data_IF_191081546402
#
_entry.id   IF_191081546402
#
_cell.length_a   1.000
_cell.length_b   1.000
_cell.length_c   1.000
_cell.angle_alpha   90.00
_cell.angle_beta   90.00
_cell.angle_gamma   90.00
#
_symmetry.space_group_name_H-M   'P 1'
#
loop_
_entity.id
_entity.type
_entity.pdbx_description
1 polymer ?
#
# COMPACT_ATOMS: atom_id res chain seq x y z
N UNK A 1 -11.54 16.45 9.30
CA UNK A 1 -10.91 17.26 8.31
C UNK A 1 -10.28 16.69 7.39
N UNK A 2 -8.76 15.78 7.36
CA UNK A 2 -8.12 15.50 6.41
C UNK A 2 -8.92 14.33 5.48
N UNK A 3 -9.94 13.37 5.41
CA UNK A 3 -10.82 12.96 4.42
C UNK A 3 -11.77 13.18 4.07
N UNK A 4 -12.66 14.18 4.73
CA UNK A 4 -13.62 15.36 4.08
C UNK A 4 -13.37 16.27 3.60
N UNK A 5 -11.99 16.99 3.43
CA UNK A 5 -11.73 18.00 2.77
C UNK A 5 -10.93 17.00 1.68
N UNK A 6 -10.57 16.46 1.10
CA UNK A 6 -9.93 15.69 0.36
C UNK A 6 -11.34 15.25 -0.82
N UNK A 7 -12.58 14.76 -0.18
CA UNK A 7 -13.98 14.31 -0.90
C UNK A 7 -14.51 15.92 -1.31
N UNK A 8 -14.29 16.83 -0.67
CA UNK A 8 -14.69 18.05 -0.96
C UNK A 8 -13.91 19.04 -1.82
N UNK A 9 -13.01 18.33 -2.59
CA UNK A 9 -12.07 19.22 -3.68
C UNK A 9 -11.10 20.20 -2.64
N UNK A 10 -11.12 20.59 -0.95
CA UNK A 10 -10.74 21.39 -0.80
C UNK A 10 -9.09 21.36 -0.69
N UNK A 11 -8.37 20.22 -0.20
CA UNK A 11 -6.99 19.75 -0.76
C UNK A 11 -6.99 18.45 -0.92
N UNK A 12 -5.78 18.48 -2.25
CA UNK A 12 -5.00 17.51 -2.39
C UNK A 12 -4.52 16.41 -1.66
N UNK A 13 -4.17 15.23 -1.89
CA UNK A 13 -3.49 14.50 -0.53
C UNK A 13 -2.33 15.04 0.06
N UNK A 14 -1.53 15.52 -0.95
CA UNK A 14 -0.24 16.17 -0.19
C UNK A 14 -0.96 17.36 0.38
N UNK A 15 -1.27 17.98 0.40
CA UNK A 15 -2.47 19.45 1.48
C UNK A 15 -2.99 18.96 2.57
N UNK A 16 -4.18 17.71 2.43
CA UNK A 16 -4.54 16.96 3.14
C UNK A 16 -3.26 16.42 4.61
N UNK A 17 -2.31 16.00 3.80
CA UNK A 17 -1.50 15.12 5.31
C UNK A 17 -0.83 16.68 5.94
N UNK A 18 -0.31 18.03 4.84
CA UNK A 18 0.29 19.26 5.55
C UNK A 18 -0.96 19.57 6.35
N UNK A 19 -1.93 19.61 6.81
CA UNK A 19 -3.47 19.89 7.77
C UNK A 19 -3.52 19.13 8.87
N UNK A 20 -3.18 17.63 8.80
CA UNK A 20 -2.69 16.70 9.24
C UNK A 20 -1.98 16.73 9.95
N UNK A 21 -0.59 16.98 9.55
CA UNK A 21 0.45 17.23 10.56
C UNK A 21 0.11 18.46 11.46
N UNK A 22 -0.09 19.55 10.73
CA UNK A 22 0.08 20.41 11.67
C UNK A 22 -1.54 20.62 12.65
N UNK A 23 -2.17 19.96 12.44
CA UNK A 23 -3.23 19.72 13.58
C UNK A 23 -2.39 19.40 14.51
N UNK A 24 -2.05 18.16 14.08
CA UNK A 24 -1.10 17.52 15.31
C UNK A 24 -0.24 17.96 16.41
N UNK A 25 0.61 18.83 15.32
CA UNK A 25 1.47 19.76 16.34
C UNK A 25 0.79 20.70 16.94
N UNK A 26 -0.45 21.71 16.74
CA UNK A 26 -1.56 22.25 17.65
C UNK A 26 -1.55 21.61 18.29
N UNK A 27 -2.60 20.26 18.59
CA UNK A 27 -2.81 19.45 19.35
C UNK A 27 -1.40 19.20 20.21
N UNK A 28 -0.30 19.12 19.99
CA UNK A 28 0.76 18.86 20.70
C UNK A 28 1.17 19.55 21.62
N UNK A 29 1.21 21.22 20.99
CA UNK A 29 1.77 22.58 21.28
C UNK A 29 0.35 22.45 23.02
N UNK A 30 -0.81 21.95 22.52
CA UNK A 30 -1.91 22.47 23.28
C UNK A 30 -2.02 21.65 24.51
N UNK A 31 -1.67 20.22 24.50
CA UNK A 31 -1.45 19.46 25.93
C UNK A 31 -0.26 20.00 26.10
N UNK A 32 0.83 20.42 26.41
CA UNK A 32 2.14 21.36 26.51
C UNK A 32 3.56 19.92 27.10
N UNK A 33 3.00 18.92 25.31
CA UNK A 33 3.77 17.72 25.52
C UNK A 33 5.41 18.07 24.68
N UNK A 34 5.07 19.17 24.04
CA UNK A 34 5.95 19.51 22.99
C UNK A 34 7.38 20.30 23.63
N UNK A 35 8.25 19.24 24.13
CA UNK A 35 9.63 19.82 24.46
C UNK A 35 10.38 20.20 23.45
N UNK A 36 11.46 20.76 23.44
CA UNK A 36 12.68 20.61 22.50
C UNK A 36 13.30 19.29 21.98
N UNK A 37 13.17 17.98 22.59
CA UNK A 37 13.70 17.07 22.41
C UNK A 37 13.33 16.33 21.49
N UNK A 38 11.53 16.09 22.21
CA UNK A 38 10.68 15.47 21.63
C UNK A 38 10.52 16.44 20.16
N UNK A 39 10.62 17.72 19.76
CA UNK A 39 10.51 17.97 18.49
C UNK A 39 12.04 17.72 17.50
N UNK A 40 13.10 18.20 18.23
CA UNK A 40 14.44 17.21 17.22
C UNK A 40 14.42 15.33 17.06
N UNK A 41 13.81 15.13 17.83
CA UNK A 41 13.69 13.57 18.00
C UNK A 41 12.24 13.10 17.06
N UNK A 42 11.20 14.04 16.91
CA UNK A 42 10.77 13.78 15.93
C UNK A 42 10.64 14.26 14.36
N UNK A 43 11.10 14.82 14.34
CA UNK A 43 12.27 15.60 12.95
C UNK A 43 12.89 14.70 12.40
N UNK A 44 14.43 14.24 13.25
CA UNK A 44 15.15 12.92 13.59
C UNK A 44 14.31 11.80 12.26
N UNK A 45 13.67 10.94 13.42
CA UNK A 45 12.37 9.86 13.14
C UNK A 45 12.30 10.23 11.89
N UNK A 46 11.42 11.41 11.27
CA UNK A 46 10.74 11.80 10.18
C UNK A 46 11.57 11.86 8.85
N UNK A 47 13.11 12.69 9.23
CA UNK A 47 13.72 12.52 7.98
C UNK A 47 14.69 11.24 7.69
N UNK A 48 14.60 9.91 8.93
CA UNK A 48 15.35 8.74 8.35
C UNK A 48 14.57 8.28 7.94
N UNK A 49 13.07 8.57 8.04
CA UNK A 49 12.12 7.97 6.84
C UNK A 49 11.53 8.10 5.73
N UNK A 50 11.67 9.09 5.92
CA UNK A 50 11.81 10.51 4.12
C UNK A 50 12.86 9.81 3.52
N UNK A 51 14.26 9.77 4.13
CA UNK A 51 15.37 8.85 3.63
C UNK A 51 15.12 7.73 2.81
N UNK A 52 15.11 6.83 3.57
CA UNK A 52 14.74 5.40 3.23
C UNK A 52 13.40 5.37 2.20
N UNK A 53 12.74 6.08 2.61
CA UNK A 53 11.46 5.95 0.91
C UNK A 53 12.46 6.91 -0.15
N UNK A 54 13.57 7.96 -0.51
CA UNK A 54 13.71 8.60 -1.13
C UNK A 54 15.36 7.37 -1.71
N UNK A 55 15.65 7.02 -0.64
CA UNK A 55 16.76 5.86 -1.39
C UNK A 55 16.11 4.55 -2.36
N UNK A 56 14.73 4.38 -1.58
CA UNK A 56 13.80 3.34 -2.57
C UNK A 56 13.33 3.75 -4.07
N UNK A 57 12.88 5.19 -3.86
CA UNK A 57 13.03 5.90 -5.25
C UNK A 57 13.35 5.47 -6.08
N UNK A 58 15.09 5.81 -5.57
CA UNK A 58 16.57 6.06 -6.62
C UNK A 58 16.52 4.94 -7.20
N UNK A 59 16.04 3.99 -6.03
CA UNK A 59 17.07 2.34 -6.72
C UNK A 59 15.45 2.20 -7.77
N UNK A 60 14.61 2.36 -7.60
CA UNK A 60 13.60 2.21 -8.33
C UNK A 60 13.43 2.87 -9.86
N UNK A 61 14.08 3.94 -9.42
CA UNK A 61 14.22 4.73 -11.11
C UNK A 61 14.77 3.97 -11.92
N UNK A 62 16.04 3.86 -11.05
CA UNK A 62 17.38 3.05 -11.71
C UNK A 62 16.87 1.42 -12.17
N UNK A 63 15.49 0.98 -11.41
CA UNK A 63 15.47 -0.48 -11.94
C UNK A 63 14.39 -0.23 -13.19
N UNK A 64 13.90 0.54 -13.06
CA UNK A 64 12.54 1.06 -14.07
C UNK A 64 13.39 1.41 -15.55
N UNK A 65 14.48 1.97 -15.26
CA UNK A 65 15.10 2.14 -16.52
C UNK A 65 16.18 1.03 -17.04
N UNK A 66 16.45 -0.22 -16.42
CA UNK A 66 16.51 -1.65 -16.68
C UNK A 66 15.57 -2.39 -17.28
N UNK A 67 14.50 -1.93 -16.78
CA UNK A 67 13.12 -2.72 -16.85
C UNK A 67 12.50 -2.69 -18.51
N UNK A 68 12.43 -1.25 -18.88
CA UNK A 68 11.95 -0.71 -20.03
C UNK A 68 13.17 -1.25 -21.11
N UNK A 69 14.55 -1.02 -20.51
CA UNK A 69 15.36 -1.17 -21.30
C UNK A 69 15.49 -2.15 -21.92
N UNK A 70 15.27 -3.76 -21.21
CA UNK A 70 15.33 -4.84 -21.39
C UNK A 70 13.87 -5.20 -22.02
N UNK A 71 12.60 -4.30 -22.58
CA UNK A 71 11.88 -5.02 -23.23
C UNK A 71 10.98 -5.83 -21.90
N UNK A 72 11.08 -6.27 -20.67
CA UNK A 72 10.70 -7.01 -20.06
C UNK A 72 9.31 -6.86 -19.71
N UNK A 73 8.44 -5.86 -19.73
CA UNK A 73 6.86 -5.63 -19.82
C UNK A 73 6.38 -6.38 -21.11
N UNK A 74 6.95 -6.10 -22.44
CA UNK A 74 6.71 -7.34 -23.47
C UNK A 74 6.68 -8.74 -23.77
N UNK A 75 8.06 -9.11 -22.93
CA UNK A 75 8.04 -10.37 -22.61
C UNK A 75 7.05 -11.44 -21.25
N UNK A 76 7.20 -10.29 -20.70
CA UNK A 76 6.02 -10.72 -19.64
C UNK A 76 4.27 -10.70 -19.96
N UNK A 77 4.10 -10.10 -21.30
CA UNK A 77 2.57 -9.90 -21.66
C UNK A 77 2.52 -11.41 -22.36
N UNK A 78 3.85 -11.33 -23.50
CA UNK A 78 3.72 -12.39 -24.79
C UNK A 78 3.81 -13.78 -23.88
N UNK A 79 4.60 -13.44 -22.91
CA UNK A 79 4.29 -15.08 -21.79
C UNK A 79 2.47 -15.16 -20.92
N UNK A 80 1.87 -13.97 -20.92
CA UNK A 80 0.82 -14.29 -20.41
C UNK A 80 0.07 -15.15 -21.10
N UNK A 81 -0.17 -14.18 -22.75
CA UNK A 81 -0.93 -14.35 -23.58
C UNK A 81 -0.51 -15.57 -24.22
N UNK A 82 0.77 -16.36 -24.35
CA UNK A 82 0.99 -17.61 -24.56
C UNK A 82 0.46 -18.71 -23.28
N UNK A 83 0.08 -18.56 -22.61
CA UNK A 83 -0.42 -19.55 -21.38
C UNK A 83 -1.98 -19.72 -21.61
N UNK A 84 -2.34 -18.78 -22.27
CA UNK A 84 -4.01 -18.82 -22.83
C UNK A 84 -4.52 -18.92 -21.59
N UNK A 85 -4.57 -18.61 -20.84
CA UNK A 85 -5.18 -18.44 -19.38
C UNK A 85 -6.17 -16.71 -19.50
N UNK A 86 -7.55 -16.45 -18.78
CA UNK A 86 -8.60 -16.12 -18.88
C UNK A 86 -7.51 -14.72 -17.90
N UNK A 87 -8.08 -13.58 -18.23
CA UNK A 87 -7.71 -12.10 -17.57
C UNK A 87 -8.24 -12.53 -15.75
N UNK A 88 -9.00 -13.06 -15.46
CA UNK A 88 -9.40 -12.69 -14.22
C UNK A 88 -8.30 -13.77 -13.28
N UNK A 89 -7.68 -14.82 -14.18
CA UNK A 89 -7.35 -16.07 -13.62
C UNK A 89 -5.18 -15.14 -13.60
N UNK A 90 -4.68 -14.52 -14.60
CA UNK A 90 -3.88 -13.63 -14.40
C UNK A 90 -4.03 -12.96 -13.32
N UNK A 91 -5.24 -11.86 -12.44
CA UNK A 91 -5.15 -11.06 -11.61
C UNK A 91 -5.39 -11.79 -10.37
N UNK A 92 -5.92 -13.46 -10.29
CA UNK A 92 -5.79 -14.11 -8.80
C UNK A 92 -4.75 -14.81 -8.83
N UNK A 93 -3.85 -14.67 -9.79
CA UNK A 93 -2.48 -14.88 -9.91
C UNK A 93 -1.67 -14.02 -9.08
N UNK A 94 -1.82 -13.08 -9.56
CA UNK A 94 -0.88 -11.12 -9.26
C UNK A 94 -1.22 -11.28 -7.34
N UNK A 95 -2.64 -11.23 -7.29
CA UNK A 95 -2.89 -11.09 -5.97
C UNK A 95 -2.20 -11.86 -4.59
N UNK A 96 -2.49 -13.29 -5.68
CA UNK A 96 -1.83 -14.26 -4.30
C UNK A 96 -0.27 -13.82 -4.40
N UNK A 97 0.05 -13.98 -5.89
CA UNK A 97 2.18 -13.31 -5.53
C UNK A 97 2.07 -12.27 -4.37
N UNK A 98 1.07 -10.69 -4.91
CA UNK A 98 1.54 -9.74 -3.87
C UNK A 98 1.11 -10.48 -2.37
N UNK A 99 -0.28 -11.08 -1.77
CA UNK A 99 0.11 -11.35 -0.74
C UNK A 99 1.81 -11.90 -0.25
N UNK A 100 2.18 -12.31 -0.66
CA UNK A 100 2.95 -13.90 -0.32
C UNK A 100 4.54 -12.50 -0.29
N UNK A 101 4.22 -11.46 -1.13
CA UNK A 101 5.05 -10.79 -1.21
C UNK A 101 5.01 -9.49 -0.23
N UNK A 102 3.73 -9.13 -0.06
CA UNK A 102 3.39 -8.24 1.27
C UNK A 102 3.78 -8.91 2.62
N UNK A 103 3.96 -10.09 2.79
CA UNK A 103 4.34 -10.72 4.24
C UNK A 103 6.04 -10.28 4.26
N UNK A 104 6.74 -10.01 3.33
CA UNK A 104 7.89 -9.87 3.21
C UNK A 104 8.30 -8.83 3.19
N UNK A 105 7.86 -7.42 2.45
CA UNK A 105 8.13 -6.14 2.44
C UNK A 105 7.17 -5.06 2.78
N UNK A 106 7.87 -4.26 3.40
CA UNK A 106 6.86 -3.02 3.40
C UNK A 106 5.96 -2.33 2.41
N UNK A 107 4.68 -1.63 2.90
CA UNK A 107 3.62 -1.31 1.66
C UNK A 107 4.66 -0.47 0.68
N UNK A 108 5.47 0.57 0.81
CA UNK A 108 6.03 1.67 -0.19
C UNK A 108 7.21 1.05 -1.14
N UNK A 109 7.99 0.21 -0.22
CA UNK A 109 8.79 -0.77 -0.74
C UNK A 109 8.41 -1.72 -2.20
N UNK A 110 7.38 -2.59 -1.89
CA UNK A 110 6.15 -3.50 -2.81
C UNK A 110 5.93 -2.70 -3.50
N UNK A 111 5.19 -1.34 -3.19
CA UNK A 111 4.45 -0.66 -4.08
C UNK A 111 5.52 -0.56 -5.58
N UNK A 112 6.68 0.86 -4.91
CA UNK A 112 7.71 1.38 -6.22
C UNK A 112 8.39 0.23 -6.91
N UNK A 113 8.58 -1.03 -6.20
CA UNK A 113 9.23 -2.54 -7.16
C UNK A 113 8.69 -2.55 -8.05
N UNK A 114 7.25 -3.06 -7.40
CA UNK A 114 7.02 -3.56 -8.72
C UNK A 114 5.56 -2.99 -9.45
N UNK A 115 4.91 -2.11 -9.08
CA UNK A 115 4.29 -0.90 -10.11
C UNK A 115 4.92 -0.72 -11.79
N UNK A 116 6.20 -0.53 -11.76
CA UNK A 116 7.01 -0.42 -13.25
C UNK A 116 6.49 -1.73 -14.45
N UNK A 117 6.53 -2.74 -13.64
CA UNK A 117 6.28 -3.83 -14.26
C UNK A 117 5.18 -4.61 -14.72
N UNK A 118 4.18 -4.58 -13.43
CA UNK A 118 3.02 -5.06 -13.58
C UNK A 118 2.00 -4.01 -13.92
N UNK A 119 2.08 -2.92 -13.77
CA UNK A 119 1.47 -1.78 -14.33
C UNK A 119 1.12 -1.56 -15.57
N UNK A 120 1.68 -1.64 -15.99
CA UNK A 120 1.79 -2.10 -18.21
C UNK A 120 0.96 -3.57 -18.25
N UNK A 121 1.24 -4.63 -17.49
CA UNK A 121 0.71 -6.34 -18.03
C UNK A 121 -0.98 -6.10 -17.97
N UNK A 122 -1.50 -5.28 -16.49
CA UNK A 122 -2.63 -4.79 -15.70
C UNK A 122 -3.63 -4.39 -17.49
N UNK A 123 -2.88 -3.22 -17.68
CA UNK A 123 -3.50 -2.31 -18.88
C UNK A 123 -3.43 -3.12 -20.00
N UNK A 124 -2.71 -4.36 -20.03
CA UNK A 124 -2.55 -5.08 -21.81
C UNK A 124 -3.78 -5.75 -21.58
N UNK A 125 -4.04 -6.08 -20.22
CA UNK A 125 -5.55 -7.08 -19.83
C UNK A 125 -6.62 -6.57 -20.18
N UNK A 126 -6.80 -5.39 -20.16
CA UNK A 126 -7.67 -3.76 -20.11
C UNK A 126 -8.68 -3.72 -18.75
N UNK A 127 -7.80 -4.00 -18.07
CA UNK A 127 -7.99 -3.19 -16.58
C UNK A 127 -8.21 -1.88 -15.79
N UNK A 128 -8.43 -1.23 -15.31
CA UNK A 128 -8.67 0.10 -15.23
C UNK A 128 -7.59 0.66 -14.22
N UNK A 129 -7.11 1.04 -14.09
CA UNK A 129 -5.92 1.62 -13.31
C UNK A 129 -5.98 2.21 -11.81
N UNK A 130 -6.93 2.92 -11.45
CA UNK A 130 -7.94 2.83 -10.26
C UNK A 130 -8.43 2.00 -10.08
N UNK A 131 -9.01 0.49 -10.30
CA UNK A 131 -8.90 -0.06 -9.98
C UNK A 131 -8.15 -1.16 -9.33
N UNK A 132 -7.05 -1.13 -10.51
CA UNK A 132 -5.83 -1.87 -10.06
C UNK A 132 -5.35 -1.23 -8.74
N UNK A 133 -5.44 -0.09 -8.59
CA UNK A 133 -4.65 0.83 -7.99
C UNK A 133 -5.14 0.78 -6.13
N UNK A 134 -6.54 0.59 -6.09
CA UNK A 134 -7.15 0.31 -4.75
C UNK A 134 -7.52 -1.58 -4.46
N UNK A 135 -7.23 -2.27 -5.91
CA UNK A 135 -7.03 -3.82 -5.27
C UNK A 135 -5.63 -3.96 -5.06
N UNK A 136 -4.39 -3.37 -5.28
CA UNK A 136 -3.12 -3.74 -5.11
C UNK A 136 -2.58 -3.33 -3.26
N UNK A 137 -3.15 -1.84 -3.40
CA UNK A 137 -3.23 -1.41 -1.70
C UNK A 137 -3.76 -2.11 -1.11
N UNK A 138 -5.12 -2.52 -1.19
CA UNK A 138 -6.01 -3.43 -0.38
C UNK A 138 -5.54 -4.94 -0.10
N UNK A 139 -4.56 -5.46 -1.33
CA UNK A 139 -3.84 -6.51 -0.98
C UNK A 139 -2.03 -6.51 0.00
N UNK A 140 -1.55 -5.21 -0.35
CA UNK A 140 -0.46 -4.84 0.40
C UNK A 140 -0.82 -5.03 1.90
N UNK A 141 -1.51 -4.18 2.32
CA UNK A 141 -2.66 -4.69 3.68
C UNK A 141 -2.38 -5.48 3.87
N UNK A 142 -2.93 -6.31 3.34
CA UNK A 142 -3.40 -8.21 4.31
C UNK A 142 -2.13 -8.60 4.48
N UNK A 143 -0.91 -8.67 3.61
CA UNK A 143 0.61 -8.57 3.59
C UNK A 143 0.64 -7.96 5.67
N UNK A 144 0.80 -6.76 5.66
CA UNK A 144 1.25 -6.31 6.63
C UNK A 144 0.19 -6.83 7.99
N UNK A 145 -1.03 -7.23 7.67
CA UNK A 145 -1.40 -7.83 9.22
C UNK A 145 -1.55 -9.37 9.09
N UNK A 146 -0.74 -10.40 7.77
CA UNK A 146 -0.87 -11.75 8.09
C UNK A 146 0.71 -11.95 8.45
N UNK A 147 0.48 -12.93 9.12
CA UNK A 147 2.10 -14.10 10.14
C UNK A 147 2.68 -14.37 8.45
N UNK A 148 3.92 -14.18 8.20
CA UNK A 148 4.83 -14.58 8.99
C UNK A 148 5.60 -13.00 9.93
N UNK A 149 5.73 -12.34 8.68
CA UNK A 149 6.08 -11.20 9.35
C UNK A 149 4.82 -9.69 10.16
N UNK A 150 3.66 -9.79 9.44
CA UNK A 150 3.08 -8.92 10.21
C UNK A 150 3.38 -7.93 10.44
N UNK A 151 4.12 -6.63 9.74
CA UNK A 151 5.07 -5.82 10.70
C UNK A 151 3.64 -4.99 11.69
N UNK A 152 2.84 -4.74 11.35
CA UNK A 152 1.61 -3.92 12.09
C UNK A 152 1.52 -4.78 13.44
N UNK A 153 1.63 -6.03 13.47
CA UNK A 153 1.34 -7.49 14.71
C UNK A 153 2.55 -6.84 15.47
N UNK A 154 4.13 -6.40 15.04
CA UNK A 154 5.50 -6.45 15.95
C UNK A 154 5.39 -5.11 16.29
N UNK A 155 4.73 -3.84 15.88
CA UNK A 155 4.72 -2.58 16.50
C UNK A 155 3.54 -2.39 17.59
N UNK A 156 2.54 -3.87 17.18
CA UNK A 156 1.18 -3.78 18.59
C UNK A 156 2.03 -4.38 19.55
N UNK A 157 3.10 -5.31 19.51
CA UNK A 157 4.09 -6.09 20.75
C UNK A 157 4.75 -5.26 21.17
N UNK A 158 5.47 -4.37 20.46
CA UNK A 158 6.93 -3.46 20.59
C UNK A 158 5.86 -2.80 21.66
N UNK A 159 4.74 -1.94 22.02
CA UNK A 159 4.10 -0.76 22.32
C UNK A 159 3.25 -1.61 23.20
N UNK A 160 2.97 -2.55 23.38
CA UNK A 160 2.57 -3.51 24.52
C UNK A 160 3.26 -4.15 24.64
N UNK A 161 3.71 -3.64 26.66
CA UNK A 161 4.70 -5.42 27.16
C UNK A 161 3.82 -6.10 27.54
N UNK A 162 4.35 -7.66 27.51
CA UNK A 162 3.56 -8.27 27.62
C UNK A 162 2.60 -9.62 27.08
N UNK A 163 1.95 -9.12 25.93
CA UNK A 163 1.39 -9.24 24.84
C UNK A 163 2.49 -10.61 24.10
N UNK A 164 1.87 -11.57 23.93
CA UNK A 164 2.46 -12.65 23.08
C UNK A 164 2.27 -12.48 21.76
N UNK A 165 3.27 -12.76 20.64
CA UNK A 165 2.75 -12.75 18.99
C UNK A 165 1.45 -13.51 18.91
N UNK A 166 1.75 -14.80 19.51
CA UNK A 166 0.52 -16.09 19.33
C UNK A 166 -1.15 -14.95 19.40
N UNK A 167 -1.18 -14.45 20.76
CA UNK A 167 -2.07 -13.87 20.88
C UNK A 167 -2.87 -12.84 19.79
N UNK A 168 -1.75 -12.01 19.48
CA UNK A 168 -2.04 -10.99 18.69
C UNK A 168 -2.88 -11.56 17.21
N UNK A 169 -1.41 -12.73 16.86
CA UNK A 169 -1.92 -12.88 15.19
C UNK A 169 -3.44 -14.15 15.34
N UNK A 170 -3.79 -14.39 17.01
CA UNK A 170 -5.25 -15.28 16.70
C UNK A 170 -6.33 -14.13 16.66
N UNK A 171 -5.75 -13.10 17.60
CA UNK A 171 -6.65 -11.99 17.21
C UNK A 171 -6.66 -10.99 15.62
N UNK A 172 -5.93 -10.94 15.13
CA UNK A 172 -5.95 -10.70 13.59
C UNK A 172 -6.67 -11.76 12.60
N UNK A 173 -7.10 -12.87 13.00
CA UNK A 173 -7.76 -14.16 11.67
C UNK A 173 -9.24 -13.13 11.63
N UNK A 174 -9.91 -12.50 12.44
CA UNK A 174 -11.22 -12.24 12.04
C UNK A 174 -11.15 -10.89 10.69
N UNK A 175 -9.57 -10.26 10.80
CA UNK A 175 -9.83 -9.22 10.12
C UNK A 175 -9.44 -9.71 8.83
N UNK A 176 -8.00 -11.11 8.86
CA UNK A 176 -7.76 -10.94 7.75
C UNK A 176 -8.71 -11.67 6.97
N UNK A 177 -9.58 -12.03 7.17
CA UNK A 177 -10.92 -13.19 6.77
C UNK A 177 -12.14 -11.73 6.21
N UNK A 178 -12.21 -10.70 6.69
CA UNK A 178 -12.68 -9.77 6.33
C UNK A 178 -12.09 -9.05 5.11
N UNK A 179 -10.38 -9.22 5.29
CA UNK A 179 -9.73 -8.41 3.97
C UNK A 179 -9.91 -9.24 3.01
N UNK A 180 -9.92 -10.69 2.75
CA UNK A 180 -10.09 -11.60 2.14
C UNK A 180 -11.29 -11.82 1.45
N UNK A 181 -12.47 -11.42 2.21
CA UNK A 181 -13.86 -11.20 1.96
C UNK A 181 -14.07 -9.76 1.09
N UNK A 182 -13.27 -8.98 1.17
CA UNK A 182 -12.95 -7.36 0.75
C UNK A 182 -12.17 -7.74 -0.62
N UNK A 183 -11.48 -8.63 -0.53
CA UNK A 183 -10.61 -8.08 -1.86
C UNK A 183 -10.89 -9.52 -2.76
N UNK A 184 -11.93 -10.52 -2.54
CA UNK A 184 -12.62 -11.28 -3.26
C UNK A 184 -14.00 -10.60 -3.82
N UNK A 185 -14.48 -9.74 -3.41
CA UNK A 185 -15.37 -9.02 -3.47
C UNK A 185 -14.91 -7.68 -4.79
N UNK A 186 -13.75 -7.29 -4.44
CA UNK A 186 -13.34 -6.26 -5.49
C UNK A 186 -12.46 -6.57 -6.94
N UNK A 187 -12.36 -7.96 -6.36
CA UNK A 187 -11.60 -8.97 -7.69
C UNK A 187 -13.30 -9.51 -8.93
N UNK A 188 -14.60 -10.04 -7.97
CA UNK A 188 -15.34 -10.41 -8.82
C UNK A 188 -16.24 -8.94 -9.14
N UNK A 189 -16.29 -7.69 -8.47
CA UNK A 189 -16.98 -6.97 -8.85
C UNK A 189 -16.41 -5.51 -8.90
N UNK A 190 -15.86 -5.13 -10.45
CA UNK A 190 -14.80 -3.99 -10.22
C UNK A 190 -15.60 -2.52 -10.04
N UNK A 191 -16.77 -2.74 -10.30
CA UNK A 191 -17.93 -1.43 -10.05
C UNK A 191 -17.90 -1.19 -8.98
N UNK A 192 -17.68 -2.15 -7.70
CA UNK A 192 -17.59 -1.72 -6.52
C UNK A 192 -16.82 -0.82 -6.03
N UNK A 193 -14.85 -0.69 -6.31
CA UNK A 193 -14.10 0.21 -6.44
C UNK A 193 -14.00 1.47 -7.76
N UNK A 194 -14.86 1.18 -8.93
CA UNK A 194 -15.11 2.04 -9.50
C UNK A 194 -16.14 3.16 -9.22
N UNK A 195 -16.92 3.25 -8.46
CA UNK A 195 -18.61 3.58 -8.47
C UNK A 195 -18.12 4.84 -8.03
N UNK A 196 -17.14 5.57 -6.55
CA UNK A 196 -17.29 6.39 -6.30
C UNK A 196 -16.07 7.32 -7.13
N UNK A 197 -15.33 6.94 -7.02
CA UNK A 197 -14.69 7.81 -8.40
C UNK A 197 -15.40 7.99 -9.40
N UNK A 198 -16.09 7.38 -10.42
CA UNK A 198 -16.95 7.77 -11.38
C UNK A 198 -17.79 8.76 -11.25
N UNK A 199 -18.53 9.02 -9.76
CA UNK A 199 -18.83 10.01 -9.46
C UNK A 199 -18.38 11.09 -9.02
N UNK A 200 -16.96 11.57 -9.10
CA UNK A 200 -16.55 12.49 -8.56
C UNK A 200 -15.82 13.24 -9.77
N UNK A 201 -15.45 12.45 -11.04
CA UNK A 201 -15.24 13.18 -12.17
C UNK A 201 -16.33 14.00 -12.92
#
# INVERSE_FOLDING_TARGET
>A
VVIGGIYLGWFSPTEAAAVGAFGAFVLALAKRRLTRRVFLLCLSETATTTGMIFLILVGTAVFNYFIETTTLPHVLVGWVAGLGLPPLAVIVLLVVFFVILGCFMDALSMILLTLPFVYPLVLSLGYDPVWFGILMVSVVEVGLITPPVGMNLFVIMATTPGLRIQTISRGVVPFLVADLVRVTLLVAFPALALWLPSLMD
#
